data_IF_235183721745
#
_entry.id   IF_235183721745
#
_cell.length_a   1.000
_cell.length_b   1.000
_cell.length_c   1.000
_cell.angle_alpha   90.00
_cell.angle_beta   90.00
_cell.angle_gamma   90.00
#
_symmetry.space_group_name_H-M   'P 1'
#
loop_
_entity.id
_entity.type
_entity.pdbx_description
1 polymer ?
#
# COMPACT_ATOMS: atom_id res chain seq x y z
N UNK A 1 -28.39 1.24 3.61
CA UNK A 1 -27.95 2.36 3.58
C UNK A 1 -28.66 3.24 1.81
N UNK A 2 -29.43 4.33 2.04
CA UNK A 2 -29.88 4.89 0.96
C UNK A 2 -28.69 5.26 -0.12
N UNK A 3 -28.64 4.77 -0.98
CA UNK A 3 -28.04 5.45 -2.22
C UNK A 3 -27.50 7.02 -2.43
N UNK A 4 -28.88 7.82 -1.92
CA UNK A 4 -29.15 9.14 -1.87
C UNK A 4 -28.31 10.12 -0.94
N UNK A 5 -28.52 9.32 0.26
CA UNK A 5 -27.06 9.82 1.31
C UNK A 5 -26.03 9.68 1.03
N UNK A 6 -25.52 8.65 0.35
CA UNK A 6 -24.15 8.86 -0.34
C UNK A 6 -23.31 9.69 -1.07
N UNK A 7 -24.27 10.10 -2.03
CA UNK A 7 -24.13 10.92 -3.37
C UNK A 7 -24.05 12.45 -2.50
N UNK A 8 -24.65 12.52 -1.14
CA UNK A 8 -25.11 13.53 -0.66
C UNK A 8 -23.79 13.88 0.09
N UNK A 9 -23.36 13.14 0.69
CA UNK A 9 -22.11 13.36 1.56
C UNK A 9 -20.51 13.52 0.28
N UNK A 10 -21.12 12.54 -0.59
CA UNK A 10 -19.95 12.57 -1.94
C UNK A 10 -19.67 14.78 -2.11
N UNK A 11 -21.05 14.75 -2.58
CA UNK A 11 -21.30 16.20 -3.09
C UNK A 11 -20.82 16.87 -2.14
N UNK A 12 -21.22 17.27 -0.79
CA UNK A 12 -21.20 17.58 0.15
C UNK A 12 -19.25 17.81 0.52
N UNK A 13 -18.47 16.62 0.65
CA UNK A 13 -17.19 16.60 0.99
C UNK A 13 -16.64 17.22 0.17
N UNK A 14 -16.98 16.95 -1.58
CA UNK A 14 -16.05 17.51 -2.43
C UNK A 14 -16.11 19.48 -2.49
N UNK A 15 -18.05 19.35 -2.09
CA UNK A 15 -17.47 20.88 -2.31
C UNK A 15 -17.07 21.42 -0.83
N UNK A 16 -16.97 21.18 0.46
CA UNK A 16 -15.74 21.74 1.65
C UNK A 16 -14.49 21.50 0.91
N UNK A 17 -14.60 20.80 0.30
CA UNK A 17 -12.41 20.61 -0.08
C UNK A 17 -12.63 21.45 -1.10
N UNK A 18 -13.27 21.71 -2.04
CA UNK A 18 -12.86 22.61 -3.25
C UNK A 18 -12.94 24.15 -2.21
N UNK A 19 -13.87 24.34 -1.67
CA UNK A 19 -14.03 25.61 -0.73
C UNK A 19 -12.41 25.97 0.17
N UNK A 20 -12.23 24.76 1.43
CA UNK A 20 -11.06 24.81 1.91
C UNK A 20 -9.60 24.93 0.80
N UNK A 21 -9.46 24.22 -0.23
CA UNK A 21 -8.44 24.70 -1.48
C UNK A 21 -8.11 25.76 -1.64
N UNK A 22 -9.84 26.74 -1.52
CA UNK A 22 -9.53 28.18 -2.37
C UNK A 22 -8.99 29.17 -1.35
N UNK A 23 -9.54 28.53 -0.10
CA UNK A 23 -9.59 29.36 1.24
C UNK A 23 -8.17 29.51 1.50
N UNK A 24 -7.23 28.25 1.32
CA UNK A 24 -6.66 28.07 2.54
C UNK A 24 -4.93 28.46 1.34
N UNK A 25 -5.44 27.96 -0.34
CA UNK A 25 -4.23 28.19 -1.83
C UNK A 25 -2.92 28.14 -1.30
N UNK A 26 -2.67 26.77 -0.45
CA UNK A 26 -1.67 26.03 -0.41
C UNK A 26 -1.41 24.84 -1.20
N UNK A 27 -0.03 24.64 -1.79
CA UNK A 27 0.17 23.76 -2.80
C UNK A 27 -0.16 22.20 -2.32
N UNK A 28 0.04 22.09 -0.60
CA UNK A 28 -0.39 20.71 0.22
C UNK A 28 -1.98 20.60 -0.21
N UNK A 29 -2.57 21.65 -0.24
CA UNK A 29 -4.71 21.48 -0.41
C UNK A 29 -4.65 21.66 -1.61
N UNK A 30 -4.33 21.18 -3.24
CA UNK A 30 -4.88 21.36 -4.59
C UNK A 30 -6.54 21.25 -4.62
N UNK A 31 -7.06 21.59 -5.37
CA UNK A 31 -8.49 21.81 -5.28
C UNK A 31 -9.11 20.34 -5.86
N UNK A 32 -10.25 20.04 -5.76
CA UNK A 32 -10.89 18.84 -6.04
C UNK A 32 -10.83 18.31 -7.80
N UNK A 33 -10.43 19.51 -8.83
CA UNK A 33 -11.02 19.66 -10.00
C UNK A 33 -9.53 19.81 -10.62
N UNK A 34 -8.62 20.41 -9.95
CA UNK A 34 -7.35 20.22 -10.04
C UNK A 34 -6.67 18.82 -10.32
N UNK A 35 -7.18 18.10 -9.03
CA UNK A 35 -6.74 16.99 -8.85
C UNK A 35 -7.16 16.02 -9.97
N UNK A 36 -8.44 16.32 -10.36
CA UNK A 36 -9.08 15.57 -11.33
C UNK A 36 -8.30 15.51 -12.87
N UNK A 37 -8.05 17.16 -12.81
CA UNK A 37 -7.65 17.48 -14.34
C UNK A 37 -6.00 16.80 -14.34
N UNK A 38 -5.19 16.94 -13.00
CA UNK A 38 -3.87 16.28 -13.12
C UNK A 38 -3.89 14.10 -13.23
N UNK A 39 -4.79 14.06 -13.02
CA UNK A 39 -5.51 12.16 -13.09
C UNK A 39 -5.46 12.28 -14.50
N UNK A 40 -6.65 12.49 -14.72
CA UNK A 40 -6.68 12.36 -16.20
C UNK A 40 -5.56 12.88 -17.14
N UNK A 41 -5.05 13.70 -17.07
CA UNK A 41 -3.73 14.00 -17.92
C UNK A 41 -2.73 12.42 -17.39
N UNK A 42 -2.45 12.46 -16.39
CA UNK A 42 -1.37 11.06 -15.78
C UNK A 42 -1.73 10.08 -16.38
N UNK A 43 -2.80 9.47 -16.12
CA UNK A 43 -3.12 7.79 -16.13
C UNK A 43 -3.50 7.65 -17.65
N UNK A 44 -3.71 8.54 -18.90
CA UNK A 44 -3.31 7.72 -20.24
C UNK A 44 -1.84 8.16 -20.93
N UNK A 45 -0.91 9.37 -20.62
CA UNK A 45 0.14 9.61 -20.83
C UNK A 45 0.90 9.88 -19.84
N UNK A 46 0.85 9.93 -18.75
CA UNK A 46 2.00 10.44 -17.76
C UNK A 46 2.72 8.86 -17.08
N UNK A 47 3.38 9.42 -15.71
CA UNK A 47 3.64 7.90 -14.88
C UNK A 47 3.46 7.39 -14.26
N UNK A 48 2.09 8.05 -14.00
CA UNK A 48 1.13 7.49 -13.05
C UNK A 48 0.83 5.96 -12.78
N UNK A 49 0.41 5.05 -14.25
CA UNK A 49 0.56 4.12 -14.54
C UNK A 49 1.88 3.25 -13.95
N UNK A 50 3.07 3.56 -15.31
CA UNK A 50 4.16 3.01 -14.86
C UNK A 50 4.61 2.97 -13.67
N UNK A 51 4.45 3.98 -12.54
CA UNK A 51 4.55 3.96 -10.80
C UNK A 51 3.73 2.81 -10.24
N UNK A 52 2.63 3.37 -10.41
CA UNK A 52 1.51 2.08 -10.05
C UNK A 52 2.30 0.95 -10.50
N UNK A 53 2.12 0.13 -11.84
CA UNK A 53 2.72 -1.07 -12.23
C UNK A 53 3.34 -1.47 -11.62
N UNK A 54 4.62 -1.06 -11.62
CA UNK A 54 6.16 -0.95 -10.96
C UNK A 54 5.64 -1.78 -9.26
N UNK A 55 4.92 -0.63 -8.61
CA UNK A 55 4.69 -0.84 -7.00
C UNK A 55 3.78 -1.95 -7.26
N UNK A 56 2.95 -2.35 -7.75
CA UNK A 56 1.63 -3.58 -8.37
C UNK A 56 2.69 -4.76 -7.66
N UNK A 57 3.61 -4.72 -9.05
CA UNK A 57 4.40 -5.83 -9.31
C UNK A 57 5.27 -6.30 -8.45
N UNK A 58 5.59 -5.31 -7.59
CA UNK A 58 7.03 -5.24 -6.60
C UNK A 58 6.27 -6.32 -5.75
N UNK A 59 4.61 -5.68 -4.95
CA UNK A 59 3.82 -6.56 -4.18
C UNK A 59 3.53 -7.76 -4.84
N UNK A 60 3.04 -7.83 -5.74
CA UNK A 60 2.70 -9.63 -6.39
C UNK A 60 4.20 -10.44 -6.47
N UNK A 61 5.03 -9.93 -6.87
CA UNK A 61 6.31 -10.83 -6.99
C UNK A 61 6.95 -11.09 -5.99
N UNK A 62 6.39 -10.13 -5.08
CA UNK A 62 7.14 -10.62 -3.44
C UNK A 62 6.90 -11.73 -2.73
N UNK A 63 4.86 -11.34 -3.08
CA UNK A 63 4.21 -12.40 -2.49
C UNK A 63 4.24 -13.81 -3.00
N UNK A 64 4.56 -13.80 -3.97
CA UNK A 64 4.71 -14.92 -4.49
C UNK A 64 6.03 -15.41 -4.38
N UNK A 65 7.03 -14.72 -3.89
CA UNK A 65 8.08 -15.57 -3.97
C UNK A 65 8.31 -15.88 -2.15
N UNK A 66 7.72 -14.92 -1.73
CA UNK A 66 7.75 -15.54 0.22
C UNK A 66 6.61 -16.87 0.05
N UNK A 67 5.22 -17.02 -0.52
CA UNK A 67 4.37 -18.29 -0.99
C UNK A 67 5.12 -19.20 -0.71
N UNK A 68 5.83 -19.26 -2.18
CA UNK A 68 6.76 -20.35 -2.67
C UNK A 68 8.08 -21.09 -1.76
N UNK A 69 8.43 -19.84 -1.01
CA UNK A 69 9.70 -20.19 -0.52
C UNK A 69 9.27 -20.38 1.41
N UNK A 70 8.75 -19.54 1.90
CA UNK A 70 8.17 -19.74 3.23
C UNK A 70 7.45 -20.84 3.46
N UNK A 71 6.20 -21.60 2.40
CA UNK A 71 4.91 -22.14 3.06
C UNK A 71 5.88 -23.21 3.05
N UNK A 72 6.40 -24.40 2.05
CA UNK A 72 7.12 -25.21 2.04
C UNK A 72 8.23 -25.24 3.42
N UNK A 73 8.85 -24.46 3.59
CA UNK A 73 9.61 -23.71 4.76
C UNK A 73 9.15 -24.40 6.14
N UNK A 74 7.70 -23.62 6.05
CA UNK A 74 6.79 -23.63 7.18
C UNK A 74 6.28 -24.89 7.80
N UNK A 75 6.09 -25.36 6.39
CA UNK A 75 5.40 -27.26 6.48
C UNK A 75 6.43 -27.85 6.82
N UNK A 76 8.08 -28.05 6.39
CA UNK A 76 8.98 -28.99 6.91
C UNK A 76 9.40 -28.88 8.48
N UNK A 77 9.13 -27.28 8.92
CA UNK A 77 9.92 -27.02 10.28
C UNK A 77 8.41 -27.51 10.90
N UNK A 78 6.84 -27.62 10.42
CA UNK A 78 6.21 -28.15 11.58
C UNK A 78 5.71 -29.73 11.47
N UNK A 79 6.53 -29.96 10.85
CA UNK A 79 6.76 -31.51 11.10
C UNK A 79 7.39 -32.19 11.90
N UNK A 80 8.61 -31.28 12.24
CA UNK A 80 9.83 -31.72 12.97
C UNK A 80 10.29 -31.06 14.71
N UNK A 81 9.95 -31.44 15.08
CA UNK A 81 10.02 -30.63 16.90
C UNK A 81 11.82 -30.31 17.21
N UNK A 82 12.71 -30.87 16.47
CA UNK A 82 13.62 -30.81 16.13
C UNK A 82 14.05 -29.52 15.79
N UNK A 83 13.78 -29.55 14.42
CA UNK A 83 13.80 -28.45 13.65
C UNK A 83 12.90 -27.21 14.29
N UNK A 84 11.71 -27.11 14.57
CA UNK A 84 10.77 -26.31 14.61
C UNK A 84 11.34 -25.52 16.47
N UNK A 85 12.47 -26.10 16.88
CA UNK A 85 12.87 -25.62 18.08
C UNK A 85 14.36 -24.98 18.25
N UNK A 86 14.93 -25.20 16.99
CA UNK A 86 16.14 -25.03 16.30
C UNK A 86 15.66 -23.17 15.73
N UNK A 87 14.57 -23.22 15.05
CA UNK A 87 14.07 -22.04 14.27
C UNK A 87 13.34 -21.24 14.92
N UNK A 88 12.73 -21.62 15.76
CA UNK A 88 11.72 -20.94 15.98
C UNK A 88 11.98 -19.53 16.73
N UNK A 89 13.53 -19.65 17.75
CA UNK A 89 13.84 -17.96 17.92
C UNK A 89 14.36 -17.30 17.25
N UNK A 90 14.83 -17.70 15.56
CA UNK A 90 15.34 -16.74 14.75
C UNK A 90 14.26 -16.15 14.37
N UNK A 91 12.47 -16.93 14.19
CA UNK A 91 11.30 -16.36 13.50
C UNK A 91 10.74 -15.39 14.26
N UNK A 92 11.16 -16.22 15.94
CA UNK A 92 10.05 -15.00 16.94
C UNK A 92 10.74 -13.54 16.57
N UNK A 93 12.02 -13.74 16.75
CA UNK A 93 13.04 -12.39 16.81
C UNK A 93 13.19 -11.56 15.92
N UNK A 94 12.31 -12.17 14.79
CA UNK A 94 12.18 -11.37 13.29
C UNK A 94 10.98 -11.03 12.93
N UNK A 95 9.73 -11.55 13.69
CA UNK A 95 8.48 -11.48 13.47
C UNK A 95 8.24 -10.21 13.62
N UNK A 96 8.75 -9.40 15.31
CA UNK A 96 7.93 -8.18 15.39
C UNK A 96 8.80 -6.56 14.44
N UNK A 97 9.93 -6.95 13.67
CA UNK A 97 11.13 -6.15 13.31
C UNK A 97 9.89 -5.22 12.40
N UNK A 98 9.89 -3.81 12.70
CA UNK A 98 9.64 -3.33 11.51
C UNK A 98 10.21 -2.87 10.41
N UNK A 99 9.33 -3.38 9.22
CA UNK A 99 10.29 -3.43 7.66
C UNK A 99 11.12 -2.07 7.30
N UNK A 100 10.73 -0.44 7.77
CA UNK A 100 11.70 0.50 8.14
C UNK A 100 13.00 0.24 8.73
N UNK A 101 13.06 -0.79 9.71
CA UNK A 101 14.39 -0.98 10.42
C UNK A 101 15.30 -1.94 9.16
N UNK A 102 14.96 -2.61 8.85
CA UNK A 102 15.95 -3.26 7.36
C UNK A 102 15.74 -2.80 6.54
N UNK A 103 15.93 -1.32 5.89
CA UNK A 103 16.28 -0.53 4.95
C UNK A 103 17.56 -0.48 4.59
N UNK A 104 18.61 -0.50 5.75
CA UNK A 104 19.59 -0.14 5.35
C UNK A 104 20.29 -1.68 5.08
N UNK A 105 19.65 -2.43 5.02
CA UNK A 105 20.58 -3.87 5.01
C UNK A 105 20.00 -4.44 3.64
N UNK A 106 19.03 -3.96 3.58
CA UNK A 106 18.62 -4.62 1.84
C UNK A 106 18.21 -3.63 1.15
N UNK A 107 18.41 -2.78 1.41
CA UNK A 107 17.95 -1.63 0.28
C UNK A 107 19.46 -0.33 0.18
#
# INVERSE_FOLDING_TARGET
MRKSALLLALVALLLIWQLLAMALNQPILPSPVQVAAAFAREVPRGDLPRHFLASLWRVIASLALSIALAVPAGLVLGQSPRLNRLFSPFIYLTYPLPKVVLVPVVL
#
